data_IF_806770369416
#
_entry.id   IF_806770369416
#
_cell.length_a   1.000
_cell.length_b   1.000
_cell.length_c   1.000
_cell.angle_alpha   90.00
_cell.angle_beta   90.00
_cell.angle_gamma   90.00
#
_symmetry.space_group_name_H-M   'P 1'
#
loop_
_entity.id
_entity.type
_entity.pdbx_description
1 polymer ?
#
# COMPACT_ATOMS: atom_id res chain seq x y z
N UNK A 1 10.47 -49.28 30.89
CA UNK A 1 10.47 -47.94 30.04
C UNK A 1 9.28 -47.69 29.77
N UNK A 2 8.50 -46.73 30.33
CA UNK A 2 7.02 -46.05 30.64
C UNK A 2 6.64 -46.11 29.14
N UNK A 3 5.48 -46.27 28.57
CA UNK A 3 5.08 -46.47 27.35
C UNK A 3 4.19 -44.40 27.00
N UNK A 4 5.34 -43.93 26.77
CA UNK A 4 4.39 -42.72 26.39
C UNK A 4 3.55 -42.76 25.55
N UNK A 5 2.15 -41.99 26.28
CA UNK A 5 0.74 -42.07 25.50
C UNK A 5 1.10 -41.44 24.16
N UNK A 6 -0.19 -41.92 23.47
CA UNK A 6 -0.45 -40.83 22.21
C UNK A 6 -0.49 -39.66 22.27
N UNK A 7 -0.96 -39.25 22.92
CA UNK A 7 -1.66 -37.86 23.62
C UNK A 7 -0.16 -36.86 23.85
N UNK A 8 1.10 -37.52 24.62
CA UNK A 8 2.12 -36.51 24.77
C UNK A 8 2.79 -36.35 23.60
N UNK A 9 2.76 -37.61 22.43
CA UNK A 9 3.60 -37.57 21.22
C UNK A 9 2.67 -36.17 20.20
N UNK A 10 1.20 -36.39 20.05
CA UNK A 10 0.58 -35.53 19.21
C UNK A 10 0.68 -34.18 20.13
N UNK A 11 0.91 -33.52 21.51
CA UNK A 11 1.62 -32.25 22.04
C UNK A 11 2.59 -32.56 21.72
N UNK A 12 3.69 -32.98 21.15
CA UNK A 12 5.37 -32.54 20.72
C UNK A 12 4.83 -32.33 19.16
N UNK A 13 4.30 -32.77 19.09
CA UNK A 13 4.43 -32.71 17.07
C UNK A 13 3.08 -31.50 16.94
N UNK A 14 2.49 -31.31 17.49
CA UNK A 14 1.84 -30.15 17.04
C UNK A 14 2.46 -28.59 17.83
N UNK A 15 3.44 -28.67 18.96
CA UNK A 15 4.43 -27.77 19.21
C UNK A 15 5.64 -27.41 18.40
N UNK A 16 6.01 -28.54 17.88
CA UNK A 16 6.88 -28.59 16.73
C UNK A 16 6.43 -27.82 15.22
N UNK A 17 5.41 -28.33 15.00
CA UNK A 17 4.35 -27.57 13.85
C UNK A 17 4.61 -26.24 14.20
N UNK A 18 4.42 -25.85 15.29
CA UNK A 18 3.99 -23.86 15.49
C UNK A 18 5.19 -23.20 15.60
N UNK A 19 6.54 -24.33 15.75
CA UNK A 19 7.82 -23.71 16.11
C UNK A 19 8.30 -23.60 14.68
N UNK A 20 8.38 -24.93 13.56
CA UNK A 20 8.38 -24.49 12.20
C UNK A 20 7.37 -23.43 11.21
N UNK A 21 6.18 -23.32 12.04
CA UNK A 21 5.46 -22.12 11.33
C UNK A 21 5.81 -20.43 11.19
N UNK A 22 6.51 -20.66 13.08
CA UNK A 22 6.63 -19.09 13.03
C UNK A 22 8.29 -18.83 12.18
N UNK A 23 9.30 -20.00 12.62
CA UNK A 23 10.46 -19.83 11.92
C UNK A 23 10.12 -19.61 9.89
N UNK A 24 9.13 -20.06 9.66
CA UNK A 24 8.79 -19.90 8.32
C UNK A 24 8.43 -18.28 7.87
N UNK A 25 7.96 -18.19 8.74
CA UNK A 25 6.98 -16.61 8.72
C UNK A 25 8.46 -15.33 9.54
N UNK A 26 8.97 -15.98 9.79
CA UNK A 26 10.09 -15.14 10.32
C UNK A 26 11.44 -15.07 8.81
N UNK A 27 11.54 -15.86 8.21
CA UNK A 27 12.38 -16.37 7.32
C UNK A 27 12.19 -15.33 6.54
N UNK A 28 10.49 -15.92 5.84
CA UNK A 28 9.60 -15.17 4.89
C UNK A 28 9.70 -13.27 5.09
N UNK A 29 9.41 -13.08 6.37
CA UNK A 29 9.76 -11.45 6.29
C UNK A 29 10.97 -10.99 6.48
N UNK A 30 12.29 -11.88 6.75
CA UNK A 30 13.99 -11.42 6.26
C UNK A 30 13.81 -11.33 4.86
N UNK A 31 13.32 -12.25 4.30
CA UNK A 31 13.52 -12.52 2.38
C UNK A 31 12.85 -11.10 2.46
N UNK A 32 11.57 -10.63 2.75
CA UNK A 32 10.23 -9.92 2.12
C UNK A 32 11.39 -8.50 2.54
N UNK A 33 11.94 -8.12 3.65
CA UNK A 33 12.50 -6.92 4.24
C UNK A 33 14.37 -6.97 2.67
N UNK A 34 14.77 -7.90 3.19
CA UNK A 34 15.95 -7.70 1.88
C UNK A 34 15.86 -7.82 0.42
N UNK A 35 14.18 -8.25 0.58
CA UNK A 35 13.86 -7.97 -1.42
C UNK A 35 13.76 -6.36 -1.48
N UNK A 36 13.14 -5.84 -0.83
CA UNK A 36 12.63 -4.29 -0.14
C UNK A 36 13.88 -3.39 -0.18
N UNK A 37 14.84 -3.57 0.09
CA UNK A 37 16.31 -2.86 0.60
C UNK A 37 17.03 -3.21 -0.84
N UNK A 38 17.00 -4.45 -1.29
CA UNK A 38 17.34 -4.42 -2.69
C UNK A 38 16.91 -4.20 -4.40
N UNK A 39 15.38 -3.59 -3.66
CA UNK A 39 14.88 -3.12 -4.90
C UNK A 39 15.47 -1.64 -4.40
N UNK A 40 16.11 -1.14 -5.58
CA UNK A 40 16.87 0.43 -5.79
C UNK A 40 15.83 1.34 -5.88
N UNK A 41 16.10 2.13 -4.71
CA UNK A 41 14.62 3.73 -5.44
C UNK A 41 14.18 3.96 -6.26
N UNK A 42 13.05 3.40 -6.95
CA UNK A 42 12.61 3.65 -7.80
C UNK A 42 13.13 5.41 -8.83
N UNK A 43 14.07 5.20 -9.86
CA UNK A 43 15.00 6.30 -10.23
C UNK A 43 13.82 7.60 -10.31
N UNK A 44 14.07 9.05 -9.95
CA UNK A 44 13.78 9.94 -10.29
C UNK A 44 12.77 10.47 -11.46
N UNK A 45 13.33 9.59 -12.07
CA UNK A 45 12.48 9.37 -13.48
C UNK A 45 10.67 9.09 -13.54
N UNK A 46 9.88 9.84 -13.44
CA UNK A 46 8.45 9.84 -13.13
C UNK A 46 7.96 9.28 -14.22
N UNK A 47 7.25 8.12 -13.33
CA UNK A 47 6.46 6.97 -14.68
C UNK A 47 6.21 7.78 -15.62
N UNK A 48 6.14 8.21 -17.25
CA UNK A 48 5.15 8.39 -18.17
C UNK A 48 3.60 8.45 -17.85
N UNK A 49 2.77 7.77 -17.40
CA UNK A 49 1.69 7.43 -17.24
C UNK A 49 1.10 8.24 -15.68
N UNK A 50 2.08 8.44 -15.22
CA UNK A 50 1.81 9.40 -13.70
C UNK A 50 2.36 10.88 -14.17
N UNK A 51 3.07 11.02 -14.37
CA UNK A 51 3.44 12.67 -14.78
C UNK A 51 2.61 13.55 -15.38
N UNK A 52 2.15 14.36 -14.31
CA UNK A 52 1.12 15.53 -14.40
C UNK A 52 0.07 15.03 -13.57
N UNK A 53 -0.50 14.29 -13.07
CA UNK A 53 -1.46 13.52 -12.64
C UNK A 53 -1.38 14.15 -11.01
N UNK A 54 -2.33 15.03 -10.44
CA UNK A 54 -2.34 16.00 -9.38
C UNK A 54 -3.22 15.22 -8.17
N UNK A 55 -2.66 14.70 -7.01
CA UNK A 55 -3.75 14.06 -6.08
C UNK A 55 -4.80 15.12 -5.67
N UNK A 56 -6.03 14.44 -6.02
CA UNK A 56 -7.07 15.54 -5.38
C UNK A 56 -8.01 15.72 -6.83
N UNK A 57 -9.33 16.40 -6.68
CA UNK A 57 -9.99 17.02 -8.38
C UNK A 57 -9.19 17.28 -8.42
N UNK A 58 -8.96 16.96 -9.81
CA UNK A 58 -8.49 17.81 -11.36
C UNK A 58 -9.43 18.55 -11.96
N UNK A 59 -8.74 19.96 -12.07
CA UNK A 59 -9.55 21.06 -12.34
C UNK A 59 -10.37 20.93 -13.81
N UNK A 60 -11.65 20.59 -13.55
CA UNK A 60 -12.31 21.07 -14.83
C UNK A 60 -12.01 21.84 -16.16
N UNK A 61 -11.76 21.23 -17.40
CA UNK A 61 -11.03 21.67 -18.28
C UNK A 61 -11.76 23.20 -18.71
N UNK A 62 -11.01 23.92 -19.51
CA UNK A 62 -11.79 25.53 -19.65
C UNK A 62 -13.12 25.14 -20.57
N UNK A 63 -13.22 24.68 -21.03
CA UNK A 63 -14.57 24.40 -21.92
C UNK A 63 -15.69 24.26 -20.99
N UNK A 64 -15.54 24.01 -20.53
CA UNK A 64 -16.70 23.76 -18.61
C UNK A 64 -16.66 24.96 -18.00
N UNK A 65 -15.71 25.74 -18.29
CA UNK A 65 -15.94 26.87 -17.68
C UNK A 65 -17.02 28.11 -17.39
N UNK A 66 -18.03 27.41 -18.30
CA UNK A 66 -19.47 28.38 -18.88
C UNK A 66 -20.44 28.94 -18.04
N UNK A 67 -20.43 28.40 -16.73
CA UNK A 67 -21.73 28.60 -15.36
C UNK A 67 -21.33 29.26 -14.73
N UNK A 68 -19.55 29.73 -14.48
CA UNK A 68 -19.16 30.40 -13.40
C UNK A 68 -18.99 32.12 -12.92
N UNK A 69 -19.47 32.27 -14.53
CA UNK A 69 -19.82 34.04 -14.50
C UNK A 69 -21.18 33.93 -14.12
N UNK A 70 -21.13 34.49 -12.32
CA UNK A 70 -22.52 34.85 -12.12
C UNK A 70 -22.70 36.25 -12.53
N UNK A 71 -23.81 36.26 -13.07
CA UNK A 71 -23.82 38.05 -13.66
C UNK A 71 -23.72 38.81 -12.24
N UNK A 72 -24.06 38.68 -11.20
CA UNK A 72 -23.69 39.69 -10.01
C UNK A 72 -22.58 40.36 -9.59
N UNK A 73 -21.45 39.95 -10.38
CA UNK A 73 -19.99 40.79 -10.45
C UNK A 73 -19.81 41.56 -11.26
N UNK A 74 -21.15 41.96 -12.18
CA UNK A 74 -20.81 42.51 -13.59
C UNK A 74 -21.54 44.22 -13.14
N UNK A 75 -22.32 43.95 -12.06
CA UNK A 75 -23.17 45.80 -11.81
C UNK A 75 -22.23 46.16 -10.36
N UNK A 76 -20.96 45.93 -10.04
CA UNK A 76 -20.25 46.77 -9.02
C UNK A 76 -19.10 47.53 -9.64
N UNK A 77 -19.06 47.71 -11.14
CA UNK A 77 -17.71 48.73 -11.31
C UNK A 77 -18.37 50.08 -12.59
N UNK A 78 -19.97 50.34 -12.10
CA UNK A 78 -20.08 51.32 -12.79
C UNK A 78 -20.92 51.73 -11.39
N UNK A 79 -20.31 52.48 -10.71
CA UNK A 79 -20.86 54.12 -10.31
C UNK A 79 -19.87 53.87 -8.42
#
# INVERSE_FOLDING_TARGET
MAKKSRETFQKREKEKARQQKQKDKEARRAEAKERRSNVSLRNEQEDPDIAGIRPGPQPLPAQWDYYSEDPSKSMKEVE
#
